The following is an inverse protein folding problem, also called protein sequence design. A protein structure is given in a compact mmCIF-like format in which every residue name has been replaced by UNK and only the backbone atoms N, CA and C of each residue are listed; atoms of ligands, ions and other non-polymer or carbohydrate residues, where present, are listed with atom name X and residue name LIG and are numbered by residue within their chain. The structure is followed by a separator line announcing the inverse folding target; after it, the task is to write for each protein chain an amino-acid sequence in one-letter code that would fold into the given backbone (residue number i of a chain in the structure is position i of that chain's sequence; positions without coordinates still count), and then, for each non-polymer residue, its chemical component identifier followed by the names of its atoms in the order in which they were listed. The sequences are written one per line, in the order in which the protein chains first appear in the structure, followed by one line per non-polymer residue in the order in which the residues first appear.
data_IF_560938799276
#
_entry.id   IF_560938799276
#
_cell.length_a   1.000
_cell.length_b   1.000
_cell.length_c   1.000
_cell.angle_alpha   90.00
_cell.angle_beta   90.00
_cell.angle_gamma   90.00
#
_symmetry.space_group_name_H-M   'P 1'
#
loop_
_entity.id
_entity.type
_entity.pdbx_description
1 polymer ?
#
# COMPACT_ATOMS: atom_id res chain seq x y z
N UNK A 1 -16.57 6.84 4.44
CA UNK A 1 -15.97 8.02 3.94
C UNK A 1 -16.05 8.37 2.62
N UNK A 2 -16.80 9.27 2.50
CA UNK A 2 -16.70 9.88 0.57
C UNK A 2 -16.01 11.03 0.97
N UNK A 3 -15.00 10.59 -0.24
CA UNK A 3 -13.99 11.99 -0.56
C UNK A 3 -14.67 12.78 -2.06
N UNK A 4 -14.84 14.13 -1.98
CA UNK A 4 -15.62 14.90 -3.07
C UNK A 4 -14.54 14.78 -3.94
N UNK A 5 -14.75 14.84 -5.27
CA UNK A 5 -14.60 15.21 -6.37
C UNK A 5 -14.35 16.54 -6.74
N UNK A 6 -12.94 17.09 -6.91
CA UNK A 6 -12.80 18.74 -7.09
C UNK A 6 -12.36 18.49 -8.56
N UNK A 7 -13.15 19.43 -9.51
CA UNK A 7 -12.77 19.94 -10.86
C UNK A 7 -12.51 20.82 -10.91
N UNK A 8 -11.36 20.82 -11.62
CA UNK A 8 -9.76 21.75 -11.77
C UNK A 8 -10.75 22.63 -13.10
N UNK A 9 -11.23 24.21 -12.87
CA UNK A 9 -11.64 24.80 -14.33
C UNK A 9 -10.14 25.39 -14.43
N UNK A 10 -10.02 24.89 -16.09
CA UNK A 10 -8.71 25.41 -16.95
C UNK A 10 -8.65 26.82 -17.00
N UNK A 11 -7.76 27.64 -16.34
CA UNK A 11 -7.78 29.32 -16.83
C UNK A 11 -6.44 29.51 -17.86
N UNK A 12 -6.90 29.35 -18.94
CA UNK A 12 -5.83 29.55 -20.28
C UNK A 12 -5.25 30.84 -19.94
N UNK A 13 -4.22 31.05 -19.63
CA UNK A 13 -3.71 32.52 -19.54
C UNK A 13 -2.78 32.68 -20.88
N UNK A 14 -3.19 33.66 -21.77
CA UNK A 14 -2.09 34.03 -23.05
C UNK A 14 -1.38 35.38 -22.09
N UNK A 15 -0.63 35.49 -22.69
CA UNK A 15 0.00 36.94 -22.86
C UNK A 15 1.39 36.84 -23.52
N UNK A 16 2.15 37.91 -24.47
CA UNK A 16 2.79 38.67 -25.21
C UNK A 16 4.41 38.07 -25.10
N UNK A 17 4.83 38.42 -26.20
CA UNK A 17 6.40 38.54 -26.98
C UNK A 17 6.67 40.09 -27.18
N UNK A 18 7.38 40.87 -26.80
CA UNK A 18 7.79 42.34 -26.65
C UNK A 18 9.22 42.02 -27.39
N UNK A 19 9.42 42.31 -28.62
CA UNK A 19 10.44 42.47 -29.51
C UNK A 19 10.97 44.13 -29.09
N UNK A 20 12.25 44.30 -28.42
CA UNK A 20 12.67 45.59 -28.37
C UNK A 20 14.21 45.82 -28.99
N UNK A 21 14.27 46.60 -30.00
CA UNK A 21 15.12 47.35 -31.30
C UNK A 21 15.30 48.50 -30.24
N UNK A 22 16.84 48.44 -29.81
CA UNK A 22 17.21 49.70 -29.52
C UNK A 22 18.71 49.74 -29.69
N UNK A 23 19.40 50.76 -30.40
CA UNK A 23 20.54 50.48 -31.43
C UNK A 23 21.40 51.63 -30.36
N UNK A 24 22.61 51.22 -30.50
CA UNK A 24 23.51 52.38 -30.50
C UNK A 24 24.27 53.18 -29.41
N UNK A 25 25.56 53.14 -28.63
CA UNK A 25 26.42 53.95 -29.12
C UNK A 25 27.61 53.52 -28.98
N UNK A 26 28.36 53.41 -29.91
CA UNK A 26 30.24 53.36 -29.56
C UNK A 26 30.81 54.61 -29.10
N UNK A 27 31.45 54.08 -27.87
CA UNK A 27 32.48 55.04 -26.79
C UNK A 27 33.75 53.78 -26.97
N UNK A 28 35.10 54.34 -27.26
CA UNK A 28 35.86 53.62 -27.82
C UNK A 28 37.15 54.71 -26.21
N UNK A 29 37.23 53.38 -25.42
CA UNK A 29 38.05 53.92 -24.29
C UNK A 29 38.72 52.77 -23.88
N UNK A 30 40.40 52.74 -24.33
CA UNK A 30 41.35 52.05 -24.36
C UNK A 30 41.42 51.62 -22.63
N UNK A 31 41.15 51.36 -21.84
CA UNK A 31 41.40 50.50 -20.59
C UNK A 31 42.90 49.55 -20.53
N UNK A 32 43.38 49.40 -19.79
CA UNK A 32 44.41 48.21 -19.74
C UNK A 32 43.78 46.64 -19.56
N UNK A 33 44.27 45.61 -20.14
CA UNK A 33 43.47 44.04 -20.21
C UNK A 33 44.35 43.85 -19.22
N UNK A 34 43.70 43.50 -17.89
CA UNK A 34 43.51 42.86 -16.88
C UNK A 34 43.13 40.98 -17.29
N UNK A 35 43.87 40.46 -17.54
CA UNK A 35 43.59 39.04 -18.16
C UNK A 35 43.01 38.57 -16.95
N UNK A 36 41.44 38.44 -16.66
CA UNK A 36 40.75 37.85 -16.03
C UNK A 36 40.50 36.32 -16.90
N UNK A 37 41.36 35.33 -16.02
CA UNK A 37 40.83 33.97 -16.56
C UNK A 37 39.43 33.76 -15.89
N UNK A 38 38.59 33.04 -17.16
CA UNK A 38 37.33 32.62 -16.53
C UNK A 38 37.22 31.65 -15.78
N UNK A 39 36.83 32.03 -15.03
CA UNK A 39 36.39 30.81 -13.40
C UNK A 39 35.42 30.62 -14.04
N UNK A 40 35.07 29.51 -15.02
CA UNK A 40 34.15 28.26 -15.09
C UNK A 40 33.92 27.80 -14.01
N UNK A 41 32.69 28.16 -13.91
CA UNK A 41 31.62 27.91 -13.16
C UNK A 41 30.93 26.91 -13.10
N UNK A 42 31.34 25.42 -12.81
CA UNK A 42 30.63 24.23 -13.41
C UNK A 42 29.91 24.02 -12.61
N UNK A 43 28.22 24.30 -13.48
CA UNK A 43 26.90 24.11 -12.96
C UNK A 43 27.06 22.83 -12.40
N UNK A 44 26.80 22.23 -11.87
CA UNK A 44 26.71 20.72 -10.99
C UNK A 44 25.42 20.85 -11.78
N UNK A 45 25.54 19.48 -12.69
CA UNK A 45 24.31 18.94 -13.17
C UNK A 45 22.92 18.62 -12.39
N UNK A 46 21.83 18.70 -12.17
CA UNK A 46 20.97 17.96 -11.45
C UNK A 46 20.69 16.45 -11.66
N UNK A 47 21.22 15.78 -10.92
CA UNK A 47 21.41 14.04 -11.23
C UNK A 47 19.62 13.82 -11.88
N UNK A 48 19.46 12.83 -12.49
CA UNK A 48 18.61 12.46 -13.46
C UNK A 48 17.64 11.95 -12.40
N UNK A 49 16.17 11.98 -12.36
CA UNK A 49 14.94 11.38 -11.64
C UNK A 49 15.45 9.83 -11.78
N UNK A 50 15.49 9.09 -10.35
CA UNK A 50 15.62 7.61 -9.96
C UNK A 50 14.67 7.28 -9.44
N UNK A 51 14.23 5.70 -9.28
CA UNK A 51 13.33 4.91 -7.69
C UNK A 51 14.13 3.62 -7.57
N UNK A 52 14.34 3.18 -6.69
CA UNK A 52 14.67 2.07 -6.59
C UNK A 52 13.10 1.45 -5.74
N UNK A 53 13.02 0.05 -5.54
CA UNK A 53 12.59 -0.60 -5.03
C UNK A 53 13.22 -1.40 -3.53
N UNK A 54 12.35 -1.45 -2.63
CA UNK A 54 13.24 -2.39 -1.16
C UNK A 54 13.22 -3.55 -1.58
N UNK A 55 12.64 -4.33 -2.71
CA UNK A 55 12.18 -5.82 -3.28
C UNK A 55 13.25 -5.57 -4.20
N UNK A 56 13.88 -6.41 -4.75
CA UNK A 56 15.08 -7.05 -5.42
C UNK A 56 14.83 -7.53 -6.20
N UNK A 57 15.28 -7.75 -7.82
CA UNK A 57 14.90 -8.71 -8.68
C UNK A 57 15.56 -10.04 -8.15
N UNK A 58 15.11 -11.04 -8.73
CA UNK A 58 15.12 -12.69 -8.22
C UNK A 58 14.77 -13.01 -7.10
N UNK A 59 14.22 -12.12 -6.30
CA UNK A 59 13.76 -12.33 -5.20
C UNK A 59 12.65 -13.21 -4.56
N UNK A 60 13.02 -14.28 -3.66
CA UNK A 60 11.74 -15.50 -3.44
C UNK A 60 10.95 -14.72 -2.06
N UNK A 61 9.84 -14.28 -2.56
CA UNK A 61 8.98 -13.76 -1.58
C UNK A 61 8.04 -14.67 -1.12
N UNK A 62 8.68 -15.52 0.63
CA UNK A 62 7.98 -16.29 1.12
C UNK A 62 7.39 -16.17 2.51
N UNK A 63 7.64 -14.32 3.47
CA UNK A 63 7.21 -13.48 4.66
C UNK A 63 6.69 -12.17 3.65
N UNK A 64 5.43 -11.46 4.81
CA UNK A 64 4.91 -10.55 4.89
C UNK A 64 5.91 -9.40 4.87
N UNK A 65 6.31 -8.78 4.11
CA UNK A 65 7.77 -7.59 3.60
C UNK A 65 7.37 -6.20 3.34
N UNK A 66 7.45 -5.33 4.10
CA UNK A 66 7.83 -4.04 3.85
C UNK A 66 8.19 -3.55 2.05
N UNK A 67 7.11 -2.93 1.23
CA UNK A 67 7.60 -2.38 0.25
C UNK A 67 7.95 -1.09 -0.20
N UNK A 68 8.97 -0.62 -0.35
CA UNK A 68 9.33 0.96 -0.08
C UNK A 68 10.05 1.37 -1.60
N UNK A 69 9.61 2.42 -1.95
CA UNK A 69 10.30 2.90 -3.13
C UNK A 69 11.08 3.80 -2.57
N UNK A 70 12.31 4.73 -2.77
CA UNK A 70 13.12 5.03 -2.45
C UNK A 70 13.33 6.30 -3.96
N UNK A 71 12.88 7.32 -3.71
CA UNK A 71 13.20 8.65 -5.01
C UNK A 71 14.52 9.39 -4.69
N UNK A 72 14.94 9.38 -5.57
CA UNK A 72 16.57 10.48 -5.61
C UNK A 72 15.87 11.12 -7.52
N UNK A 73 17.03 11.98 -6.96
CA UNK A 73 17.18 13.18 -8.64
C UNK A 73 15.96 14.33 -8.56
N UNK A 74 15.24 13.82 -7.78
CA UNK A 74 14.00 15.46 -7.91
C UNK A 74 14.38 16.50 -7.21
N UNK A 75 13.95 17.20 -8.21
CA UNK A 75 13.77 18.87 -8.45
C UNK A 75 12.60 19.59 -7.50
N UNK A 76 13.21 20.85 -6.90
CA UNK A 76 12.49 21.53 -6.21
C UNK A 76 11.14 21.78 -6.81
N UNK A 77 11.44 22.27 -8.28
CA UNK A 77 10.52 22.40 -9.10
C UNK A 77 9.64 21.81 -9.79
N UNK A 78 9.90 20.43 -9.44
CA UNK A 78 9.37 19.71 -9.88
C UNK A 78 9.02 18.35 -9.02
N UNK A 79 8.68 18.40 -7.64
CA UNK A 79 8.33 17.17 -7.02
C UNK A 79 7.59 15.93 -7.11
N UNK A 80 7.87 15.03 -6.65
CA UNK A 80 7.08 14.25 -6.64
C UNK A 80 5.42 14.52 -6.86
N UNK A 81 4.72 13.97 -7.05
CA UNK A 81 3.09 14.03 -7.69
C UNK A 81 2.73 12.90 -7.05
N UNK A 82 3.44 11.48 -7.09
CA UNK A 82 3.12 10.12 -6.90
C UNK A 82 3.20 8.91 -7.00
N UNK A 83 3.83 7.76 -6.33
CA UNK A 83 4.08 7.17 -6.24
C UNK A 83 3.34 5.23 -6.55
N UNK A 84 3.34 4.66 -7.72
CA UNK A 84 2.35 3.91 -8.31
C UNK A 84 2.91 2.22 -8.04
N UNK A 85 2.68 1.20 -7.24
CA UNK A 85 2.95 -0.13 -7.18
C UNK A 85 2.09 -0.99 -7.45
N UNK A 86 2.75 -1.43 -8.81
CA UNK A 86 1.79 -2.10 -9.71
C UNK A 86 2.39 -3.88 -9.36
N UNK A 87 1.13 -4.64 -9.46
CA UNK A 87 1.93 -6.05 -9.44
C UNK A 87 1.55 -6.90 -10.86
N UNK A 88 2.54 -7.45 -11.78
CA UNK A 88 2.12 -7.62 -12.93
C UNK A 88 1.46 -6.67 -14.10
N UNK A 89 1.34 -5.69 -13.65
CA UNK A 89 0.92 -4.42 -14.35
C UNK A 89 -0.63 -4.17 -13.86
N UNK A 90 -0.96 -4.65 -13.21
CA UNK A 90 -2.50 -4.03 -12.09
C UNK A 90 -1.80 -3.25 -11.10
N UNK A 91 -2.41 -1.94 -11.21
CA UNK A 91 -2.32 -0.93 -10.11
C UNK A 91 -2.42 -1.75 -8.62
N UNK A 92 -1.99 -1.84 -7.53
CA UNK A 92 -2.31 -2.38 -6.38
C UNK A 92 -2.24 -1.31 -5.26
N UNK A 93 -1.27 0.00 -5.70
CA UNK A 93 -1.19 0.83 -4.67
C UNK A 93 -0.97 2.15 -4.80
N UNK A 94 -1.39 3.38 -4.36
CA UNK A 94 -0.41 4.67 -4.71
C UNK A 94 -0.19 5.62 -3.36
N UNK A 95 0.89 5.79 -3.63
CA UNK A 95 1.79 6.80 -2.08
C UNK A 95 1.53 8.29 -2.98
N UNK A 96 1.20 9.24 -1.80
CA UNK A 96 1.26 10.32 -2.17
C UNK A 96 2.38 11.31 -1.60
N UNK A 97 2.69 10.51 -0.34
CA UNK A 97 3.53 11.19 0.54
C UNK A 97 5.08 9.99 1.02
N UNK A 98 6.20 11.06 1.43
CA UNK A 98 7.07 10.32 1.63
C UNK A 98 6.94 9.80 3.26
N UNK A 99 7.55 8.38 3.62
CA UNK A 99 8.14 7.82 3.05
C UNK A 99 7.14 6.82 2.19
N UNK A 100 7.60 6.57 0.95
CA UNK A 100 6.47 5.90 0.11
C UNK A 100 6.78 4.26 0.16
N UNK A 101 4.94 4.08 1.07
CA UNK A 101 5.31 3.04 1.09
C UNK A 101 3.89 2.14 0.16
N UNK A 102 4.12 0.82 0.45
CA UNK A 102 3.31 -0.09 -0.59
C UNK A 102 1.59 0.23 0.69
N UNK A 103 0.44 0.20 0.44
CA UNK A 103 -0.50 -0.28 1.54
C UNK A 103 -0.57 0.13 2.25
N UNK A 104 -0.49 1.83 2.66
CA UNK A 104 -0.72 2.57 3.48
C UNK A 104 0.44 2.87 5.14
N UNK A 105 1.18 3.26 5.50
CA UNK A 105 2.15 3.42 7.14
C UNK A 105 2.18 1.97 7.71
N UNK A 106 2.89 1.25 7.37
CA UNK A 106 3.25 0.25 8.47
C UNK A 106 2.83 -1.00 7.72
N UNK A 107 2.01 -1.31 6.74
CA UNK A 107 1.46 -2.34 6.27
C UNK A 107 2.32 -3.22 5.45
N UNK A 108 2.15 -4.45 4.68
CA UNK A 108 3.34 -5.18 4.46
C UNK A 108 2.57 -5.82 2.87
N UNK A 109 3.47 -6.24 2.33
CA UNK A 109 3.08 -6.79 1.33
C UNK A 109 3.07 -8.11 1.58
N UNK A 110 2.04 -9.16 1.15
CA UNK A 110 1.82 -10.24 2.10
C UNK A 110 2.07 -11.71 1.15
N UNK A 111 3.13 -12.00 0.29
CA UNK A 111 3.42 -12.91 -0.49
C UNK A 111 2.32 -14.01 -1.08
N UNK A 112 1.63 -14.60 0.17
CA UNK A 112 0.69 -15.07 0.22
C UNK A 112 -0.93 -15.44 -0.42
N UNK A 113 -0.91 -14.01 -0.55
CA UNK A 113 -2.28 -13.69 -1.34
C UNK A 113 -2.44 -13.89 -2.80
N UNK A 114 -0.77 -13.59 -3.54
CA UNK A 114 -0.33 -13.86 -4.89
C UNK A 114 -0.64 -15.35 -4.89
N UNK A 115 -0.69 -15.40 -6.25
CA UNK A 115 -0.57 -16.99 -6.92
C UNK A 115 0.84 -17.11 -7.10
N UNK A 116 0.51 -18.69 -6.13
CA UNK A 116 2.06 -18.97 -6.58
C UNK A 116 2.79 -19.11 -8.12
N UNK A 117 4.06 -18.58 -7.97
CA UNK A 117 4.71 -18.65 -8.96
C UNK A 117 5.39 -17.18 -9.49
N UNK A 118 5.82 -16.84 -10.64
CA UNK A 118 6.78 -15.64 -10.89
C UNK A 118 5.61 -14.49 -11.20
N UNK A 119 6.30 -13.34 -10.71
CA UNK A 119 5.35 -12.05 -10.73
C UNK A 119 6.17 -10.67 -11.02
N UNK A 120 6.02 -9.81 -11.43
CA UNK A 120 6.59 -8.32 -11.60
C UNK A 120 6.10 -7.75 -10.84
N UNK A 121 7.09 -7.22 -10.24
CA UNK A 121 6.90 -5.98 -9.12
C UNK A 121 7.63 -4.48 -9.39
N UNK A 122 6.45 -3.66 -9.81
CA UNK A 122 6.94 -2.14 -10.26
C UNK A 122 6.98 -1.38 -9.59
N UNK A 123 7.71 -0.26 -9.80
CA UNK A 123 7.46 0.69 -9.13
C UNK A 123 7.77 2.21 -9.69
N UNK A 124 6.36 3.03 -10.09
CA UNK A 124 6.44 4.03 -10.89
C UNK A 124 6.53 5.43 -10.46
N UNK A 125 6.97 6.30 -10.52
CA UNK A 125 7.23 7.68 -10.13
C UNK A 125 6.49 8.84 -10.90
N UNK A 126 5.43 9.48 -10.59
CA UNK A 126 5.25 10.71 -11.38
C UNK A 126 6.05 12.03 -10.45
N UNK A 127 5.96 13.00 -11.52
CA UNK A 127 6.37 13.98 -10.85
C UNK A 127 5.10 15.07 -11.44
N UNK A 128 5.13 16.57 -10.70
CA UNK A 128 4.33 17.30 -10.83
C UNK A 128 4.43 17.82 -12.55
N UNK A 129 5.98 17.79 -12.73
CA UNK A 129 6.00 18.04 -14.57
C UNK A 129 5.56 17.04 -15.03
N UNK A 130 5.11 15.83 -15.15
CA UNK A 130 4.87 14.80 -15.68
C UNK A 130 6.21 13.79 -16.10
N UNK A 131 7.46 13.61 -15.25
CA UNK A 131 8.47 13.21 -15.83
C UNK A 131 8.73 11.84 -14.55
N UNK A 132 9.35 11.15 -15.25
CA UNK A 132 8.80 9.64 -14.47
C UNK A 132 9.63 8.84 -14.78
N UNK A 133 9.60 7.94 -12.96
CA UNK A 133 11.24 7.15 -13.37
C UNK A 133 10.57 5.69 -12.96
N UNK A 134 10.65 4.45 -13.42
CA UNK A 134 10.40 3.24 -13.36
C UNK A 134 11.66 2.67 -12.84
N UNK A 135 11.41 1.32 -11.47
CA UNK A 135 11.75 0.33 -10.98
C UNK A 135 10.95 -0.79 -11.37
N UNK A 136 11.72 -1.87 -11.40
CA UNK A 136 11.16 -3.45 -11.79
C UNK A 136 11.51 -4.39 -11.06
N UNK A 137 11.51 -5.33 -10.47
CA UNK A 137 11.97 -6.68 -10.13
C UNK A 137 10.70 -7.96 -10.56
N UNK A 138 11.36 -9.11 -11.31
CA UNK A 138 10.82 -10.41 -11.30
C UNK A 138 11.03 -11.02 -9.80
N UNK A 139 9.62 -11.10 -9.14
CA UNK A 139 9.72 -12.30 -7.69
C UNK A 139 9.18 -13.65 -7.63
N UNK A 140 9.66 -14.32 -7.13
CA UNK A 140 8.59 -15.66 -6.86
C UNK A 140 8.32 -15.62 -5.46
N UNK A 141 6.72 -16.40 -5.32
CA UNK A 141 5.93 -16.73 -4.71
C UNK A 141 5.60 -17.90 -3.58
N UNK A 142 5.28 -18.00 -2.92
CA UNK A 142 5.07 -19.28 -2.66
C UNK A 142 3.63 -19.15 -1.43
N UNK A 143 2.53 -20.05 -1.85
CA UNK A 143 1.23 -19.76 -0.90
C UNK A 143 1.44 -21.31 0.11
N UNK A 144 1.12 -21.41 1.55
CA UNK A 144 0.96 -22.14 2.14
C UNK A 144 -0.41 -22.77 1.83
N UNK A 145 -0.84 -24.14 1.88
CA UNK A 145 -1.68 -24.78 1.89
C UNK A 145 -3.02 -24.20 3.27
N UNK A 146 -4.27 -23.65 2.69
CA UNK A 146 -5.05 -23.63 3.46
C UNK A 146 -5.63 -24.69 4.03
N UNK A 147 -5.75 -25.84 5.39
CA UNK A 147 -6.29 -26.55 6.35
C UNK A 147 -7.71 -26.68 5.26
N UNK A 148 -7.93 -27.77 4.98
CA UNK A 148 -9.54 -28.35 4.25
C UNK A 148 -10.56 -27.84 5.52
N UNK A 149 -9.98 -28.51 6.65
CA UNK A 149 -11.32 -27.86 7.42
C UNK A 149 -11.80 -26.15 7.65
N UNK A 150 -11.04 -25.79 6.96
CA UNK A 150 -11.07 -23.99 6.81
C UNK A 150 -10.81 -23.39 5.79
N UNK A 151 -10.96 -24.07 4.39
CA UNK A 151 -10.90 -23.82 2.94
C UNK A 151 -12.00 -23.53 2.77
N UNK A 152 -12.41 -22.72 1.87
CA UNK A 152 -14.19 -22.09 0.98
C UNK A 152 -15.33 -22.20 2.10
N UNK A 153 -14.83 -21.83 3.07
CA UNK A 153 -16.15 -22.21 4.51
C UNK A 153 -16.05 -21.00 5.15
N UNK A 154 -16.97 -20.74 5.15
CA UNK A 154 -18.01 -19.46 5.49
C UNK A 154 -18.12 -19.68 7.02
N UNK A 155 -18.00 -18.70 8.17
CA UNK A 155 -18.35 -18.68 9.23
C UNK A 155 -19.26 -17.55 9.80
N UNK A 156 -20.23 -17.35 11.15
CA UNK A 156 -21.06 -16.69 11.55
C UNK A 156 -20.85 -16.57 12.81
N UNK A 157 -20.51 -15.44 13.27
CA UNK A 157 -20.21 -14.86 15.15
C UNK A 157 -21.23 -13.64 15.25
N UNK A 158 -21.64 -13.98 16.26
CA UNK A 158 -22.10 -12.43 17.09
C UNK A 158 -21.44 -12.09 18.61
N UNK A 159 -20.33 -11.52 18.51
CA UNK A 159 -19.71 -10.62 19.43
C UNK A 159 -20.22 -10.50 20.69
N UNK A 160 -20.13 -11.62 21.81
CA UNK A 160 -20.46 -10.73 23.25
C UNK A 160 -19.84 -9.61 23.53
N UNK A 161 -20.60 -8.46 24.02
CA UNK A 161 -21.04 -7.56 24.62
C UNK A 161 -19.12 -7.00 23.93
N UNK A 162 -19.28 -5.53 23.52
CA UNK A 162 -17.68 -4.85 22.85
C UNK A 162 -16.79 -4.89 24.35
N UNK A 163 -15.75 -6.33 24.31
CA UNK A 163 -14.64 -5.74 25.17
C UNK A 163 -13.81 -4.87 25.48
N UNK A 164 -13.68 -3.86 24.57
CA UNK A 164 -13.02 -2.35 24.52
C UNK A 164 -13.81 -1.27 24.33
N UNK A 165 -13.62 -0.59 25.39
CA UNK A 165 -14.19 0.80 25.36
C UNK A 165 -14.37 1.97 24.63
N UNK A 166 -13.29 1.76 23.75
CA UNK A 166 -12.85 2.49 22.71
C UNK A 166 -13.45 2.14 21.46
N UNK A 167 -13.76 0.81 21.25
CA UNK A 167 -14.08 0.36 19.67
C UNK A 167 -15.50 0.83 18.95
N UNK A 168 -15.39 1.54 18.23
CA UNK A 168 -16.99 2.17 17.79
C UNK A 168 -17.18 0.52 16.26
N UNK A 169 -17.55 -0.50 17.11
CA UNK A 169 -17.58 -1.84 16.14
C UNK A 169 -19.27 -1.79 15.98
N UNK A 170 -19.90 -2.42 15.03
CA UNK A 170 -21.21 -2.74 14.83
C UNK A 170 -21.57 -3.61 15.56
N UNK A 171 -22.39 -3.58 16.41
CA UNK A 171 -23.09 -4.98 17.32
C UNK A 171 -24.14 -5.45 16.24
N UNK A 172 -23.64 -7.20 16.36
CA UNK A 172 -24.68 -8.40 15.57
C UNK A 172 -23.60 -9.14 14.72
N UNK A 173 -24.42 -9.56 13.66
CA UNK A 173 -23.86 -11.19 13.48
C UNK A 173 -22.47 -10.21 12.24
N UNK A 174 -21.21 -10.68 12.43
CA UNK A 174 -20.47 -10.72 11.88
C UNK A 174 -20.58 -12.25 10.77
N UNK A 175 -19.81 -12.17 9.37
CA UNK A 175 -19.42 -13.11 9.09
C UNK A 175 -18.08 -13.23 8.38
N UNK A 176 -17.85 -14.26 8.21
CA UNK A 176 -16.37 -14.77 7.52
C UNK A 176 -16.13 -15.70 6.72
N UNK A 177 -15.05 -15.77 5.19
CA UNK A 177 -15.12 -16.53 4.68
C UNK A 177 -13.45 -16.85 4.13
N UNK A 178 -13.14 -18.37 4.18
CA UNK A 178 -11.70 -18.38 4.57
C UNK A 178 -11.29 -18.63 2.62
N UNK A 179 -10.77 -18.33 1.91
CA UNK A 179 -10.50 -18.42 0.60
C UNK A 179 -9.46 -19.05 1.05
N UNK A 180 -9.42 -20.27 -0.32
CA UNK A 180 -8.42 -20.69 -0.95
C UNK A 180 -6.70 -19.95 -1.57
N UNK A 181 -7.16 -18.63 -1.11
CA UNK A 181 -6.26 -17.69 -2.13
C UNK A 181 -5.56 -16.70 -0.38
N UNK A 182 -5.63 -17.57 0.91
CA UNK A 182 -5.15 -17.35 2.02
C UNK A 182 -5.66 -15.73 2.38
N UNK A 183 -6.92 -15.18 1.89
CA UNK A 183 -7.81 -14.23 2.43
C UNK A 183 -8.88 -14.81 3.14
N UNK A 184 -8.76 -14.06 4.38
CA UNK A 184 -10.44 -14.06 4.78
C UNK A 184 -10.96 -12.82 4.56
N UNK A 185 -11.96 -12.88 3.86
CA UNK A 185 -13.39 -11.94 3.53
C UNK A 185 -14.21 -11.76 4.87
N UNK A 186 -14.68 -10.24 4.86
CA UNK A 186 -15.58 -10.89 6.35
C UNK A 186 -16.45 -9.68 5.49
N UNK A 187 -17.90 -9.85 6.74
CA UNK A 187 -18.77 -8.72 6.34
C UNK A 187 -19.17 -8.19 7.69
N UNK A 188 -19.54 -6.94 8.13
CA UNK A 188 -19.75 -6.70 9.21
C UNK A 188 -21.75 -6.66 9.09
N UNK A 189 -21.87 -6.15 10.32
CA UNK A 189 -23.43 -6.38 10.82
C UNK A 189 -24.21 -5.18 9.94
N UNK A 190 -23.44 -4.38 9.16
CA UNK A 190 -24.31 -2.88 8.87
C UNK A 190 -23.88 -2.95 7.18
N UNK A 191 -23.01 -3.94 7.10
CA UNK A 191 -23.21 -4.08 5.70
C UNK A 191 -21.46 -3.82 5.26
N UNK A 192 -20.69 -3.42 5.51
CA UNK A 192 -19.36 -2.71 5.75
C UNK A 192 -18.60 -4.41 5.44
N UNK A 193 -17.56 -4.04 4.57
CA UNK A 193 -16.67 -5.32 4.22
C UNK A 193 -15.64 -4.94 4.02
N UNK A 194 -14.85 -6.31 4.37
CA UNK A 194 -13.03 -5.81 4.37
C UNK A 194 -12.41 -7.22 3.96
N UNK A 195 -11.24 -7.21 4.16
CA UNK A 195 -10.05 -8.58 3.63
C UNK A 195 -8.60 -8.64 4.55
N UNK A 196 -8.63 -9.74 5.44
CA UNK A 196 -7.21 -9.73 5.74
C UNK A 196 -6.64 -10.89 5.34
N UNK A 197 -5.11 -11.09 5.43
CA UNK A 197 -4.79 -12.27 4.66
C UNK A 197 -3.83 -12.99 5.61
N UNK A 198 -4.14 -14.29 5.91
CA UNK A 198 -3.97 -15.28 6.72
C UNK A 198 -2.93 -16.22 5.94
N UNK A 199 -2.35 -17.02 7.26
CA UNK A 199 -1.26 -18.08 7.12
C UNK A 199 -2.01 -18.75 8.49
N UNK A 200 -2.36 -20.14 7.84
CA UNK A 200 -3.19 -21.61 9.27
C UNK A 200 -2.25 -22.01 8.74
N UNK A 201 -2.20 -23.52 10.13
CA UNK A 201 -1.34 -24.58 10.38
C UNK A 201 -1.81 -25.37 10.92
N UNK A 202 -1.94 -26.98 10.56
CA UNK A 202 -2.95 -27.69 11.07
C UNK A 202 -2.81 -28.23 12.48
N UNK A 203 -1.29 -27.65 13.43
CA UNK A 203 -1.68 -27.76 14.66
C UNK A 203 -2.30 -26.60 15.20
N UNK A 204 -3.07 -26.00 14.58
CA UNK A 204 -3.92 -24.86 14.45
C UNK A 204 -3.67 -23.39 14.95
N UNK A 205 -2.66 -23.22 14.45
CA UNK A 205 -2.20 -21.53 14.25
C UNK A 205 -2.66 -20.69 13.36
N UNK A 206 -3.08 -19.54 13.46
CA UNK A 206 -3.63 -18.46 12.98
C UNK A 206 -3.35 -17.37 12.87
N UNK A 207 -2.63 -16.76 11.90
CA UNK A 207 -1.57 -15.38 11.50
C UNK A 207 -2.47 -14.72 10.49
N UNK A 208 -2.59 -13.63 11.24
CA UNK A 208 -3.58 -12.06 10.61
C UNK A 208 -2.30 -11.20 10.05
N UNK A 209 -2.50 -10.67 8.67
CA UNK A 209 -1.58 -9.80 8.55
C UNK A 209 -2.24 -8.55 7.98
N UNK A 210 -3.68 -8.39 7.72
CA UNK A 210 -4.18 -7.31 7.03
C UNK A 210 -3.88 -6.03 7.20
N UNK A 211 -4.91 -4.78 7.29
CA UNK A 211 -5.67 -5.41 5.55
C UNK A 211 -5.01 -5.37 4.16
N UNK A 212 -6.23 -6.58 3.65
CA UNK A 212 -5.42 -6.67 2.34
C UNK A 212 -6.46 -6.13 1.03
N UNK A 213 -6.68 -4.71 1.47
CA UNK A 213 -7.33 -3.84 0.71
C UNK A 213 -7.43 -3.34 -0.79
N UNK A 214 -5.80 -4.02 -1.05
CA UNK A 214 -5.56 -3.38 -2.71
C UNK A 214 -5.71 -4.55 -3.21
N UNK A 215 -6.27 -5.76 -2.70
CA UNK A 215 -6.50 -7.12 -3.86
C UNK A 215 -8.37 -6.49 -4.15
N UNK A 216 -9.61 -6.00 -3.41
CA UNK A 216 -10.63 -5.89 -3.86
C UNK A 216 -10.88 -4.21 -4.30
N UNK A 217 -12.36 -3.96 -4.91
CA UNK A 217 -12.25 -3.12 -5.60
C UNK A 217 -12.92 -1.71 -4.16
N UNK A 218 -12.36 -0.70 -4.49
CA UNK A 218 -13.14 0.56 -3.63
C UNK A 218 -14.04 -0.13 -2.29
N UNK A 219 -15.26 -0.02 -3.05
CA UNK A 219 -16.60 -0.57 -2.45
C UNK A 219 -16.53 -1.96 -0.97
N UNK A 220 -15.82 -2.37 -1.52
CA UNK A 220 -15.01 -3.84 -0.21
C UNK A 220 -13.83 -3.30 0.35
N UNK A 221 -13.46 -2.25 0.17
CA UNK A 221 -12.30 -2.29 0.57
C UNK A 221 -12.83 -1.56 2.52
N UNK A 222 -12.66 -2.09 3.31
CA UNK A 222 -12.36 -1.85 4.44
C UNK A 222 -11.37 -2.82 5.38
N UNK A 223 -11.48 -2.49 7.07
CA UNK A 223 -10.77 -3.11 8.29
C UNK A 223 -10.86 -2.05 9.17
N UNK A 224 -10.70 -3.14 10.32
CA UNK A 224 -10.73 -2.56 12.12
C UNK A 224 -10.04 -1.30 12.57
N UNK A 225 -9.07 -1.19 11.63
CA UNK A 225 -8.08 0.11 11.86
C UNK A 225 -6.96 0.56 11.01
N UNK A 226 -7.08 1.79 11.21
CA UNK A 226 -5.41 2.66 10.10
C UNK A 226 -4.67 1.34 9.83
N UNK A 227 -3.82 1.13 11.13
CA UNK A 227 -2.76 0.21 10.99
C UNK A 227 -2.77 -1.31 11.63
N UNK A 228 -3.10 -2.22 11.10
CA UNK A 228 -3.45 -3.72 11.43
C UNK A 228 -2.08 -4.32 11.68
N UNK A 229 -1.53 -4.52 12.34
CA UNK A 229 -0.22 -5.33 12.72
C UNK A 229 -0.61 -6.53 12.86
N UNK A 230 0.75 -7.43 12.43
CA UNK A 230 0.56 -9.23 12.49
C UNK A 230 -0.13 -9.81 14.05
N UNK A 231 -1.31 -10.16 13.80
CA UNK A 231 -1.66 -10.89 14.86
C UNK A 231 -1.73 -12.50 14.84
N UNK A 232 -1.38 -13.67 15.47
CA UNK A 232 -1.09 -14.42 15.90
C UNK A 232 -2.74 -15.05 17.02
N UNK A 233 -3.01 -15.94 16.32
CA UNK A 233 -4.46 -16.30 17.16
C UNK A 233 -4.44 -17.71 17.08
N UNK A 234 -5.05 -19.08 18.00
CA UNK A 234 -5.24 -20.58 17.87
C UNK A 234 -6.23 -20.40 17.35
N UNK A 235 -6.45 -21.66 16.36
CA UNK A 235 -7.76 -21.88 15.64
C UNK A 235 -8.28 -23.54 15.67
N UNK A 236 -9.35 -23.97 16.13
CA UNK A 236 -9.92 -25.47 16.36
C UNK A 236 -11.01 -25.64 15.89
N UNK A 237 -11.23 -26.84 15.11
CA UNK A 237 -12.50 -27.14 14.67
C UNK A 237 -13.30 -28.05 15.57
N UNK A 238 -14.60 -27.62 16.71
CA UNK A 238 -15.42 -28.66 17.75
C UNK A 238 -16.72 -28.81 16.65
N UNK A 239 -16.83 -29.50 16.73
CA UNK A 239 -17.64 -30.37 15.71
C UNK A 239 -18.26 -29.57 14.35
N UNK A 240 -18.75 -28.77 14.28
CA UNK A 240 -19.22 -28.28 13.03
C UNK A 240 -18.52 -26.71 13.50
N UNK A 241 -18.52 -26.09 14.40
CA UNK A 241 -18.10 -24.74 14.54
C UNK A 241 -16.78 -24.18 15.01
N UNK A 242 -16.10 -23.58 14.46
CA UNK A 242 -15.17 -22.92 14.42
C UNK A 242 -14.16 -22.06 15.74
N UNK A 243 -13.47 -22.35 16.77
CA UNK A 243 -13.10 -21.77 17.93
C UNK A 243 -12.51 -20.50 17.56
N UNK A 244 -12.18 -19.52 17.89
CA UNK A 244 -10.82 -18.75 17.62
C UNK A 244 -10.35 -18.26 18.85
N UNK A 245 -9.26 -18.10 19.12
CA UNK A 245 -8.72 -17.44 20.53
C UNK A 245 -7.71 -16.67 19.98
N UNK A 246 -7.53 -15.76 20.63
CA UNK A 246 -5.81 -14.96 20.74
C UNK A 246 -4.49 -15.56 21.49
N UNK A 247 -3.55 -15.58 21.10
CA UNK A 247 -2.76 -16.05 21.58
C UNK A 247 -2.07 -15.02 22.37
N UNK A 248 -2.07 -13.89 22.39
CA UNK A 248 -1.80 -12.53 23.04
C UNK A 248 -2.45 -10.97 22.93
N UNK A 249 -1.92 -10.28 23.75
CA UNK A 249 -2.53 -9.40 23.92
C UNK A 249 -2.09 -7.63 23.22
N UNK A 250 -0.83 -8.38 22.06
CA UNK A 250 -0.42 -7.31 21.26
C UNK A 250 -1.11 -6.89 19.46
N UNK A 251 -2.11 -7.04 20.09
CA UNK A 251 -3.18 -6.25 18.52
C UNK A 251 -2.74 -4.92 18.88
N UNK A 252 -2.29 -4.14 17.52
CA UNK A 252 -2.23 -2.65 17.79
C UNK A 252 -4.13 -2.59 17.34
N UNK A 253 -4.93 -2.93 17.01
CA UNK A 253 -6.32 -2.72 16.56
C UNK A 253 -7.02 -4.00 17.40
N UNK A 254 -7.17 -3.03 18.40
CA UNK A 254 -8.23 -4.07 19.73
C UNK A 254 -9.56 -4.59 19.73
N UNK A 255 -10.05 -3.85 18.20
CA UNK A 255 -11.30 -4.24 17.63
C UNK A 255 -11.30 -5.16 16.86
N UNK A 256 -10.41 -5.94 16.01
CA UNK A 256 -10.00 -6.77 15.14
C UNK A 256 -9.73 -8.11 15.97
N UNK A 257 -9.11 -8.24 17.17
CA UNK A 257 -8.86 -9.43 17.80
C UNK A 257 -10.06 -9.76 18.48
N UNK A 258 -10.63 -8.74 18.90
CA UNK A 258 -12.43 -8.96 19.36
C UNK A 258 -13.31 -9.68 18.35
N UNK A 259 -13.25 -9.25 17.48
CA UNK A 259 -14.06 -9.92 16.26
C UNK A 259 -14.12 -11.05 16.30
N UNK A 260 -12.38 -11.40 15.68
CA UNK A 260 -12.42 -12.44 15.32
C UNK A 260 -12.48 -13.58 16.94
N UNK A 261 -12.40 -13.48 18.06
CA UNK A 261 -12.41 -14.09 19.07
C UNK A 261 -13.59 -14.77 19.59
N UNK A 262 -14.04 -15.99 19.07
CA UNK A 262 -15.11 -16.30 19.52
C UNK A 262 -15.32 -17.75 19.35
N UNK A 263 -16.66 -18.36 19.21
CA UNK A 263 -16.96 -19.41 18.75
C UNK A 263 -17.73 -18.94 17.35
N UNK A 264 -17.77 -19.49 16.06
CA UNK A 264 -18.11 -19.07 15.28
C UNK A 264 -19.05 -20.43 14.18
N UNK A 265 -19.85 -19.96 14.28
CA UNK A 265 -20.95 -21.24 13.61
C UNK A 265 -20.60 -21.69 12.16
N UNK A 266 -21.15 -22.50 11.44
CA UNK A 266 -21.28 -22.21 10.20
C UNK A 266 -22.22 -21.52 9.33
N UNK A 267 -21.59 -20.90 8.68
CA UNK A 267 -22.84 -19.82 7.27
C UNK A 267 -23.38 -20.48 6.43
N UNK A 268 -25.11 -20.72 6.70
CA UNK A 268 -25.73 -21.57 6.16
C UNK A 268 -26.06 -21.10 4.65
#
# INVERSE_FOLDING_TARGET
MRYATFRFIGVLGLVLVMAGCGGATTTTSSEPITSETPVATSIAATPPLAVTSSIADGTNLTTPTAWIATVTGQSATSPVDRVEFLIDGDLAWVEHNAPYSFNDDGNLLVPSVLDPGSHRLRVDVYTTSGVAATSEANVTTTRPLVPAELEGKGFQHQPSEPRCATCDMPDGVWRIEFGADGVIRFDDPLGGKGTEAFEATSDGVLTLYGPTSWIVPEEARGGFCESEGITTMTWQISGADLILSTSGTDDPCPGRAWVFTGTWQPSS
#
